data_IF_361362528444
#
_entry.id   IF_361362528444
#
_cell.length_a   1.000
_cell.length_b   1.000
_cell.length_c   1.000
_cell.angle_alpha   90.00
_cell.angle_beta   90.00
_cell.angle_gamma   90.00
#
_symmetry.space_group_name_H-M   'P 1'
#
loop_
_entity.id
_entity.type
_entity.pdbx_description
1 polymer ?
#
# COMPACT_ATOMS: atom_id res chain seq x y z
N UNK A 1 -28.39 -36.51 38.43
CA UNK A 1 -27.57 -37.82 38.15
C UNK A 1 -26.58 -37.45 37.44
N UNK A 2 -25.36 -37.51 38.33
CA UNK A 2 -24.15 -37.46 38.34
C UNK A 2 -23.42 -39.19 36.81
N UNK A 3 -22.63 -38.34 36.59
CA UNK A 3 -21.03 -39.80 35.98
C UNK A 3 -20.42 -39.14 34.63
N UNK A 4 -19.07 -38.30 35.26
CA UNK A 4 -17.97 -39.03 35.35
C UNK A 4 -17.28 -40.07 34.69
N UNK A 5 -16.45 -39.50 34.16
CA UNK A 5 -15.51 -40.64 33.28
C UNK A 5 -13.62 -39.39 33.57
N UNK A 6 -12.92 -40.48 34.47
CA UNK A 6 -11.52 -40.53 35.05
C UNK A 6 -10.61 -39.81 34.03
N UNK A 7 -9.74 -39.27 34.97
CA UNK A 7 -8.56 -38.52 34.79
C UNK A 7 -7.20 -40.05 34.26
N UNK A 8 -6.48 -39.63 34.04
CA UNK A 8 -4.92 -40.13 34.07
C UNK A 8 -3.96 -38.98 33.01
N UNK A 9 -3.10 -38.38 33.95
CA UNK A 9 -2.57 -38.52 34.93
C UNK A 9 -0.95 -39.25 34.65
N UNK A 10 0.06 -38.60 34.05
CA UNK A 10 1.65 -38.37 34.40
C UNK A 10 2.35 -36.72 34.35
N UNK A 11 2.62 -36.90 35.87
CA UNK A 11 3.82 -35.64 36.21
C UNK A 11 4.56 -36.15 36.31
N UNK A 12 6.01 -35.75 35.89
CA UNK A 12 6.97 -36.05 36.60
C UNK A 12 8.66 -35.32 35.46
N UNK A 13 9.10 -34.56 35.29
CA UNK A 13 9.63 -34.31 36.72
C UNK A 13 10.27 -32.81 36.14
N UNK A 14 9.84 -31.77 37.44
CA UNK A 14 10.75 -30.16 38.22
C UNK A 14 12.07 -31.06 38.81
N UNK A 15 12.91 -30.92 38.72
CA UNK A 15 14.39 -30.28 39.89
C UNK A 15 15.19 -29.69 39.35
N UNK A 16 15.62 -28.53 39.67
CA UNK A 16 17.02 -27.79 39.81
C UNK A 16 17.89 -27.90 38.47
N UNK A 17 18.42 -26.56 37.68
CA UNK A 17 19.28 -25.65 38.89
C UNK A 17 19.29 -24.20 38.49
N UNK A 18 19.52 -23.40 39.36
CA UNK A 18 20.01 -21.98 39.58
C UNK A 18 21.38 -22.20 40.46
N UNK A 19 22.56 -21.78 39.71
CA UNK A 19 23.65 -21.05 39.79
C UNK A 19 24.58 -20.95 38.47
N UNK A 20 25.01 -19.95 38.51
CA UNK A 20 26.50 -19.64 37.23
C UNK A 20 26.22 -18.88 36.62
N UNK A 21 26.65 -17.51 36.86
CA UNK A 21 26.95 -16.13 36.66
C UNK A 21 28.62 -16.66 36.12
N UNK A 22 29.11 -16.53 35.38
CA UNK A 22 30.19 -15.62 34.42
C UNK A 22 30.62 -16.23 33.34
N UNK A 23 31.13 -14.67 32.58
CA UNK A 23 31.41 -14.64 31.13
C UNK A 23 32.40 -15.57 30.37
N UNK A 24 32.34 -16.40 29.43
CA UNK A 24 33.34 -16.18 28.37
C UNK A 24 32.47 -15.93 26.88
N UNK A 25 33.09 -14.77 26.35
CA UNK A 25 32.87 -14.20 24.87
C UNK A 25 33.29 -15.04 23.93
N UNK A 26 32.23 -15.52 23.02
CA UNK A 26 32.76 -16.40 22.05
C UNK A 26 31.91 -15.84 20.82
N UNK A 27 32.35 -15.28 19.73
CA UNK A 27 32.04 -14.69 18.59
C UNK A 27 32.20 -15.34 17.45
N UNK A 28 30.99 -15.86 16.98
CA UNK A 28 30.38 -16.86 15.82
C UNK A 28 30.98 -15.91 14.86
N UNK A 29 31.64 -16.93 13.93
CA UNK A 29 31.76 -16.12 12.40
C UNK A 29 31.93 -16.70 11.33
N UNK A 30 30.69 -15.87 10.69
CA UNK A 30 30.02 -16.39 9.09
C UNK A 30 30.92 -15.50 8.42
N UNK A 31 30.77 -16.50 6.98
CA UNK A 31 32.01 -16.04 6.19
C UNK A 31 31.34 -15.49 4.73
N UNK A 32 31.31 -14.27 4.66
CA UNK A 32 30.60 -13.80 4.17
C UNK A 32 31.55 -12.73 2.78
N UNK A 33 31.15 -13.04 1.10
CA UNK A 33 31.43 -12.49 -0.02
C UNK A 33 32.86 -12.23 -0.02
N UNK A 34 33.78 -13.05 -1.32
CA UNK A 34 34.96 -12.93 -1.42
C UNK A 34 34.79 -11.29 -2.18
N UNK A 35 35.73 -10.35 -1.87
CA UNK A 35 35.99 -9.31 -3.31
C UNK A 35 37.14 -9.71 -3.94
N UNK A 36 37.54 -9.89 -5.05
CA UNK A 36 38.78 -10.20 -6.00
C UNK A 36 39.16 -8.80 -6.39
N UNK A 37 40.33 -8.36 -5.98
CA UNK A 37 41.55 -7.55 -6.21
C UNK A 37 42.14 -8.15 -7.49
N UNK A 38 42.22 -7.49 -8.55
CA UNK A 38 43.79 -8.11 -9.59
C UNK A 38 44.77 -7.53 -9.36
N UNK A 39 45.91 -8.11 -9.48
CA UNK A 39 47.16 -7.18 -9.21
C UNK A 39 48.04 -7.84 -10.36
N UNK A 40 48.34 -6.76 -11.48
CA UNK A 40 49.26 -7.02 -12.82
C UNK A 40 50.45 -7.28 -12.20
N UNK A 41 50.98 -7.81 -12.67
CA UNK A 41 52.94 -7.77 -12.57
C UNK A 41 53.63 -8.30 -13.79
N UNK A 42 54.25 -7.69 -14.33
CA UNK A 42 54.70 -7.65 -15.53
C UNK A 42 56.00 -8.39 -15.30
N UNK A 43 56.49 -9.58 -15.93
CA UNK A 43 57.65 -10.37 -15.54
C UNK A 43 58.19 -11.05 -17.23
N UNK A 44 59.03 -11.04 -17.62
CA UNK A 44 60.01 -11.42 -19.12
C UNK A 44 60.49 -12.41 -18.65
N UNK A 45 60.24 -13.53 -19.56
CA UNK A 45 61.35 -14.28 -20.86
C UNK A 45 61.24 -15.38 -21.56
N UNK A 46 61.88 -15.41 -22.08
CA UNK A 46 61.32 -16.89 -23.10
C UNK A 46 62.56 -17.55 -23.42
N UNK A 47 62.46 -19.08 -23.60
CA UNK A 47 62.94 -19.41 -24.33
C UNK A 47 62.61 -21.13 -25.12
N UNK A 48 62.61 -21.19 -26.27
CA UNK A 48 62.67 -22.32 -27.37
C UNK A 48 63.79 -23.28 -26.93
N UNK A 49 63.68 -24.46 -27.40
CA UNK A 49 63.18 -25.25 -28.71
C UNK A 49 63.27 -27.17 -28.40
N UNK A 50 62.71 -28.02 -29.02
CA UNK A 50 63.41 -29.56 -29.80
C UNK A 50 63.06 -30.09 -28.23
N UNK A 51 62.18 -31.05 -28.43
CA UNK A 51 62.07 -32.63 -28.95
C UNK A 51 61.20 -32.88 -28.63
N UNK A 52 60.34 -33.88 -29.42
CA UNK A 52 58.98 -34.75 -29.20
C UNK A 52 59.01 -35.34 -28.01
N UNK A 53 57.12 -34.64 -27.54
CA UNK A 53 56.79 -35.72 -27.03
C UNK A 53 56.84 -35.06 -25.13
N UNK A 54 56.05 -34.49 -24.97
CA UNK A 54 55.78 -34.21 -23.18
C UNK A 54 54.08 -33.86 -22.94
N UNK A 55 53.46 -34.86 -21.68
CA UNK A 55 52.39 -34.49 -21.03
C UNK A 55 52.71 -32.82 -20.40
N UNK A 56 51.40 -32.15 -20.40
CA UNK A 56 51.29 -31.33 -19.89
C UNK A 56 50.39 -31.77 -17.98
N UNK A 57 51.05 -31.11 -17.50
CA UNK A 57 51.52 -31.33 -16.08
C UNK A 57 51.01 -29.52 -15.47
N UNK A 58 49.94 -29.78 -15.19
CA UNK A 58 49.13 -28.54 -14.83
C UNK A 58 49.43 -28.71 -13.19
N UNK A 59 50.79 -27.59 -13.02
CA UNK A 59 51.08 -27.21 -11.36
C UNK A 59 49.81 -25.92 -10.78
N UNK A 60 49.05 -26.69 -9.57
CA UNK A 60 48.02 -25.75 -9.26
C UNK A 60 48.88 -25.02 -8.30
N UNK A 61 48.85 -23.43 -7.94
CA UNK A 61 49.53 -22.20 -7.52
C UNK A 61 48.31 -22.41 -6.26
N UNK A 62 48.84 -22.73 -5.14
CA UNK A 62 47.74 -22.53 -4.23
C UNK A 62 48.23 -20.69 -3.76
N UNK A 63 46.52 -19.90 -3.46
CA UNK A 63 46.71 -18.56 -2.87
C UNK A 63 45.86 -18.53 -1.84
N UNK A 64 46.92 -18.43 -0.48
CA UNK A 64 46.58 -17.93 0.91
C UNK A 64 45.61 -16.76 1.28
N UNK A 65 44.50 -16.71 1.23
CA UNK A 65 43.99 -15.11 1.72
C UNK A 65 44.66 -14.93 2.76
N UNK A 66 44.89 -13.31 2.88
CA UNK A 66 45.26 -12.96 4.55
C UNK A 66 44.14 -12.22 4.80
N UNK A 67 43.35 -12.28 5.87
CA UNK A 67 42.54 -11.89 6.63
C UNK A 67 42.82 -10.23 7.37
N UNK A 68 42.29 -9.20 7.44
CA UNK A 68 42.37 -7.97 7.86
C UNK A 68 40.92 -8.31 8.87
N UNK A 69 41.07 -7.90 10.12
CA UNK A 69 40.38 -7.54 10.90
C UNK A 69 39.50 -6.29 10.85
N UNK A 70 38.70 -5.72 10.31
CA UNK A 70 38.17 -4.19 10.88
C UNK A 70 37.21 -4.67 12.10
N UNK A 71 37.54 -3.92 13.08
CA UNK A 71 36.41 -3.66 14.47
C UNK A 71 35.02 -3.27 14.00
N UNK A 72 34.44 -3.64 14.38
CA UNK A 72 32.70 -3.45 14.80
C UNK A 72 32.44 -1.72 15.30
N UNK A 73 31.94 -1.42 14.28
CA UNK A 73 31.21 -0.05 14.87
C UNK A 73 29.91 -0.49 14.64
N UNK A 74 29.06 0.15 15.51
CA UNK A 74 27.70 -0.35 16.22
C UNK A 74 26.88 -0.03 14.60
N UNK A 75 25.93 -1.30 14.06
CA UNK A 75 25.59 -1.28 12.80
C UNK A 75 24.11 -0.77 13.14
N UNK A 76 23.76 0.97 13.21
CA UNK A 76 22.46 1.31 13.19
C UNK A 76 21.86 0.56 12.05
N UNK A 77 20.71 -0.04 11.30
CA UNK A 77 20.22 -0.66 10.44
C UNK A 77 19.73 0.63 9.73
N UNK A 78 20.39 0.86 8.39
CA UNK A 78 20.20 1.12 6.98
C UNK A 78 18.46 1.62 6.85
N UNK A 79 17.90 2.51 7.68
CA UNK A 79 16.81 3.52 7.16
C UNK A 79 16.40 3.32 5.91
N UNK A 80 15.81 2.24 5.33
CA UNK A 80 15.06 2.58 4.25
C UNK A 80 14.53 3.75 3.96
N UNK A 81 15.05 4.71 2.93
CA UNK A 81 14.25 5.74 2.53
C UNK A 81 12.81 5.40 2.32
N UNK A 82 11.46 6.17 2.89
CA UNK A 82 10.09 6.49 2.80
C UNK A 82 9.80 6.15 0.88
N UNK A 83 10.55 6.31 0.42
CA UNK A 83 10.39 6.37 -1.09
C UNK A 83 11.11 5.19 -1.94
N UNK A 84 11.79 4.44 -1.73
CA UNK A 84 11.91 3.27 -1.75
C UNK A 84 10.75 2.35 -1.20
N UNK A 85 10.44 2.55 0.18
CA UNK A 85 9.75 1.43 0.20
C UNK A 85 7.97 1.72 -0.61
N UNK A 86 7.67 2.92 -0.92
CA UNK A 86 6.33 3.11 -1.58
C UNK A 86 5.20 3.47 -0.60
N UNK A 87 5.82 4.40 0.23
CA UNK A 87 5.20 4.76 1.80
C UNK A 87 4.89 6.06 1.89
N UNK A 88 3.95 6.50 2.37
CA UNK A 88 4.46 8.11 2.53
C UNK A 88 4.55 8.82 4.19
N UNK A 89 4.04 7.75 4.94
CA UNK A 89 4.81 7.52 6.12
C UNK A 89 5.79 6.91 6.83
N UNK A 90 5.98 7.03 8.63
CA UNK A 90 6.61 6.22 9.19
C UNK A 90 5.38 5.29 9.65
N UNK A 91 6.22 4.13 10.48
CA UNK A 91 5.68 3.26 11.09
C UNK A 91 4.65 3.78 12.14
N UNK A 92 5.56 4.68 12.54
CA UNK A 92 4.69 5.36 14.07
C UNK A 92 3.42 6.16 13.71
N UNK A 93 3.59 6.93 12.36
CA UNK A 93 2.36 7.46 11.73
C UNK A 93 1.20 6.70 11.16
N UNK A 94 1.83 5.71 10.67
CA UNK A 94 0.79 4.58 10.06
C UNK A 94 0.31 3.86 11.58
N UNK A 95 0.86 4.17 12.48
CA UNK A 95 0.23 3.58 13.69
C UNK A 95 -1.00 4.34 14.19
N UNK A 96 -0.79 5.65 14.56
CA UNK A 96 -1.52 6.21 14.73
C UNK A 96 -2.57 6.47 14.24
N UNK A 97 -2.97 6.86 12.70
CA UNK A 97 -3.71 6.46 11.49
C UNK A 97 -4.64 5.56 12.02
N UNK A 98 -4.08 4.38 12.08
CA UNK A 98 -4.98 3.20 12.48
C UNK A 98 -5.59 3.07 13.42
N UNK A 99 -5.21 3.75 14.56
CA UNK A 99 -5.62 3.56 15.79
C UNK A 99 -7.13 4.77 15.76
N UNK A 100 -7.23 5.45 14.63
CA UNK A 100 -8.41 6.31 14.81
C UNK A 100 -9.71 5.29 13.57
N UNK A 101 -9.17 4.29 13.39
CA UNK A 101 -9.82 3.23 12.40
C UNK A 101 -11.27 2.72 13.66
N UNK A 102 -11.15 2.19 14.74
CA UNK A 102 -12.12 1.76 15.35
C UNK A 102 -12.97 2.89 15.70
N UNK A 103 -12.63 3.79 16.00
CA UNK A 103 -13.47 4.72 16.42
C UNK A 103 -14.61 5.59 14.84
N UNK A 104 -14.02 5.39 13.65
CA UNK A 104 -14.94 5.47 12.70
C UNK A 104 -15.55 4.34 12.60
N UNK A 105 -15.04 3.02 12.76
CA UNK A 105 -15.89 1.86 12.56
C UNK A 105 -17.38 2.06 13.63
N UNK A 106 -17.14 2.17 14.47
CA UNK A 106 -18.11 2.66 16.02
C UNK A 106 -18.97 4.11 15.58
N UNK A 107 -18.55 5.11 15.00
CA UNK A 107 -19.46 6.01 14.39
C UNK A 107 -20.28 5.85 13.49
N UNK A 108 -19.97 4.77 12.72
CA UNK A 108 -20.76 4.39 11.32
C UNK A 108 -21.80 3.46 12.05
N UNK A 109 -21.28 2.15 12.89
CA UNK A 109 -22.20 1.42 13.55
C UNK A 109 -22.31 0.91 14.99
N UNK A 110 -22.31 2.30 15.51
CA UNK A 110 -22.95 1.95 16.94
C UNK A 110 -23.55 3.32 17.71
N UNK A 111 -23.07 4.61 17.10
CA UNK A 111 -24.09 5.60 17.57
C UNK A 111 -25.20 5.54 17.97
N UNK A 112 -26.09 5.11 18.27
CA UNK A 112 -27.53 4.53 18.73
C UNK A 112 -28.41 5.02 17.57
N UNK A 113 -27.92 5.18 16.15
CA UNK A 113 -28.46 5.13 14.89
C UNK A 113 -28.40 3.84 14.29
N UNK A 114 -30.10 3.18 14.04
CA UNK A 114 -30.65 2.51 13.65
C UNK A 114 -30.79 0.81 14.36
N UNK A 115 -30.87 0.89 15.75
CA UNK A 115 -31.45 -0.03 16.81
C UNK A 115 -31.82 -0.64 16.44
N UNK A 116 -32.86 -0.69 15.10
CA UNK A 116 -34.15 -1.72 14.67
C UNK A 116 -33.55 -2.37 13.68
N UNK A 117 -32.74 -2.09 13.30
CA UNK A 117 -31.65 -3.15 11.81
C UNK A 117 -30.60 -3.42 11.92
N UNK A 118 -30.49 -3.98 13.87
CA UNK A 118 -28.69 -4.91 14.01
C UNK A 118 -27.78 -5.59 12.80
N UNK A 119 -29.02 -6.12 12.03
CA UNK A 119 -27.87 -6.84 11.20
C UNK A 119 -27.57 -6.48 9.79
N UNK A 120 -28.18 -5.16 9.42
CA UNK A 120 -27.87 -4.16 8.55
C UNK A 120 -26.52 -3.67 9.35
N UNK A 121 -26.28 -3.22 10.41
CA UNK A 121 -25.65 -2.42 10.99
C UNK A 121 -24.12 -3.55 11.27
N UNK A 122 -24.05 -4.33 11.82
CA UNK A 122 -23.25 -5.53 11.89
C UNK A 122 -22.99 -6.41 10.73
N UNK A 123 -23.60 -5.93 9.54
CA UNK A 123 -22.58 -5.98 8.15
C UNK A 123 -22.57 -5.03 7.83
N UNK A 124 -22.00 -4.11 7.97
CA UNK A 124 -21.90 -2.59 7.35
C UNK A 124 -20.23 -2.49 8.39
N UNK A 125 -20.32 -2.67 9.66
CA UNK A 125 -18.93 -3.30 10.13
C UNK A 125 -18.09 -3.90 9.58
N UNK A 126 -18.31 -5.19 8.99
CA UNK A 126 -17.84 -6.34 8.18
C UNK A 126 -17.03 -5.80 6.99
N UNK A 127 -17.68 -4.96 6.11
CA UNK A 127 -17.50 -4.46 5.08
C UNK A 127 -16.60 -3.46 5.33
N UNK A 128 -16.82 -2.70 6.07
CA UNK A 128 -15.49 -1.55 6.53
C UNK A 128 -14.09 -2.04 7.12
N UNK A 129 -14.23 -2.70 7.90
CA UNK A 129 -12.97 -4.31 8.44
C UNK A 129 -12.18 -4.38 7.21
N UNK A 130 -13.31 -5.29 6.22
CA UNK A 130 -13.04 -5.86 5.00
C UNK A 130 -11.91 -5.53 4.23
N UNK A 131 -12.81 -4.16 3.54
CA UNK A 131 -12.37 -3.06 2.33
C UNK A 131 -11.30 -1.95 2.92
N UNK A 132 -11.77 -1.47 3.84
CA UNK A 132 -11.32 -0.23 4.13
C UNK A 132 -9.60 -0.48 4.80
N UNK A 133 -9.11 -1.11 5.79
CA UNK A 133 -8.16 -0.51 6.82
C UNK A 133 -6.97 -1.08 5.68
N UNK A 134 -7.16 -1.89 5.38
CA UNK A 134 -6.18 -2.68 4.44
C UNK A 134 -5.00 -2.07 3.51
N UNK A 135 -3.93 -2.50 2.98
CA UNK A 135 -2.82 -1.60 2.14
C UNK A 135 -2.29 -0.30 2.78
N UNK A 136 -1.52 0.50 1.43
CA UNK A 136 -0.64 0.92 2.42
C UNK A 136 -0.99 2.76 2.99
N UNK A 137 -2.17 2.28 2.26
CA UNK A 137 -3.16 4.04 3.07
C UNK A 137 -2.58 5.12 2.46
N UNK A 138 -1.72 5.12 1.14
CA UNK A 138 -0.98 6.33 0.97
C UNK A 138 -1.72 7.33 0.76
N UNK A 139 -2.91 7.34 0.53
CA UNK A 139 -4.06 9.01 0.19
C UNK A 139 -4.36 9.13 1.21
N UNK A 140 -5.03 8.24 1.94
CA UNK A 140 -5.21 9.18 3.72
C UNK A 140 -3.91 9.46 4.06
N UNK A 141 -2.70 8.92 4.40
CA UNK A 141 -1.60 9.65 5.10
C UNK A 141 -1.36 10.66 4.23
N UNK A 142 -0.99 10.57 2.84
CA UNK A 142 -0.68 11.95 2.39
C UNK A 142 -1.68 12.97 2.86
N UNK A 143 -2.97 12.83 3.20
CA UNK A 143 -3.51 14.38 3.14
C UNK A 143 -3.03 14.55 4.34
N UNK A 144 -2.66 13.76 5.37
CA UNK A 144 -2.36 14.01 7.07
C UNK A 144 -1.25 14.84 6.46
N UNK A 145 -0.20 14.62 6.03
CA UNK A 145 1.13 14.81 5.58
C UNK A 145 1.22 16.30 5.23
N UNK A 146 -0.05 16.52 4.38
CA UNK A 146 -0.04 17.79 3.37
C UNK A 146 -0.72 18.72 4.21
N UNK A 147 -1.46 18.57 5.25
CA UNK A 147 -2.34 19.49 6.40
C UNK A 147 -1.23 19.54 7.48
N UNK A 148 -0.37 19.05 8.15
CA UNK A 148 0.75 19.14 8.87
C UNK A 148 1.64 20.15 8.13
N UNK A 149 1.77 19.86 6.66
CA UNK A 149 3.08 21.19 6.02
C UNK A 149 2.07 22.36 5.89
N UNK A 150 1.19 22.29 5.82
CA UNK A 150 0.40 23.32 5.08
C UNK A 150 -0.09 24.54 6.42
N UNK A 151 -0.51 23.80 7.84
CA UNK A 151 -1.04 24.88 8.58
C UNK A 151 -0.47 25.00 9.50
N UNK A 152 -0.83 26.23 10.44
CA UNK A 152 0.11 27.13 11.21
C UNK A 152 1.09 26.52 12.22
N UNK A 153 1.92 26.18 12.86
CA UNK A 153 2.38 25.94 14.35
C UNK A 153 0.89 25.85 15.47
N UNK A 154 0.50 27.04 15.61
CA UNK A 154 -0.63 27.06 16.40
C UNK A 154 -2.08 26.10 16.12
N UNK A 155 -2.52 25.87 14.80
CA UNK A 155 -3.38 24.82 14.39
C UNK A 155 -2.78 23.25 14.31
N UNK A 156 -1.52 22.77 14.87
CA UNK A 156 -1.44 21.16 14.91
C UNK A 156 -1.91 21.21 16.31
N UNK A 157 -2.56 21.32 16.76
CA UNK A 157 -3.31 20.82 17.79
C UNK A 157 -3.96 19.42 17.98
N UNK A 158 -3.72 18.45 18.73
CA UNK A 158 -4.51 17.09 18.71
C UNK A 158 -5.54 16.59 18.28
N UNK A 159 -6.60 17.83 18.30
CA UNK A 159 -8.05 17.81 17.80
C UNK A 159 -7.89 17.84 16.34
N UNK A 160 -7.16 18.93 15.82
CA UNK A 160 -7.23 18.96 14.75
C UNK A 160 -6.34 17.95 13.72
N UNK A 161 -5.43 17.31 14.25
CA UNK A 161 -4.85 16.36 13.76
C UNK A 161 -5.38 15.29 13.78
N UNK A 162 -6.31 14.72 14.92
CA UNK A 162 -7.57 14.25 15.01
C UNK A 162 -8.57 14.01 13.71
N UNK A 163 -9.07 14.79 13.41
CA UNK A 163 -9.63 15.65 12.25
C UNK A 163 -9.31 15.21 11.36
N UNK A 164 -7.74 15.26 10.65
CA UNK A 164 -6.91 15.40 9.70
C UNK A 164 -6.81 13.69 9.24
N UNK A 165 -6.84 13.10 10.44
CA UNK A 165 -6.94 11.62 10.27
C UNK A 165 -8.47 10.73 10.06
N UNK A 166 -9.60 11.54 10.68
CA UNK A 166 -10.81 11.26 10.38
C UNK A 166 -10.90 11.68 8.81
N UNK A 167 -10.58 13.15 8.04
CA UNK A 167 -10.48 13.03 6.53
C UNK A 167 -9.48 12.25 5.67
N UNK A 168 -8.89 11.45 6.19
CA UNK A 168 -7.57 10.83 5.89
C UNK A 168 -8.89 8.95 5.51
N UNK A 169 -9.26 9.16 6.58
CA UNK A 169 -10.32 8.03 6.34
C UNK A 169 -11.28 8.28 5.44
N UNK A 170 -11.52 9.09 5.62
CA UNK A 170 -12.54 9.41 4.37
C UNK A 170 -12.33 8.97 2.82
N UNK A 171 -10.94 9.56 2.76
CA UNK A 171 -10.40 9.67 1.48
C UNK A 171 -9.81 7.86 1.04
N UNK A 172 -9.90 7.03 2.75
CA UNK A 172 -9.56 5.74 1.92
C UNK A 172 -10.72 5.08 1.98
N UNK A 173 -12.13 5.59 2.83
CA UNK A 173 -13.40 4.71 2.14
C UNK A 173 -13.52 5.39 0.75
N UNK A 174 -13.38 6.14 0.46
CA UNK A 174 -13.71 6.78 -1.41
C UNK A 174 -13.47 5.43 -2.12
N UNK A 175 -11.92 5.08 -1.99
CA UNK A 175 -10.87 4.55 -2.32
C UNK A 175 -11.44 3.10 -2.32
N UNK A 176 -12.10 2.61 -1.01
CA UNK A 176 -12.66 1.34 -0.82
C UNK A 176 -13.78 1.07 -1.93
N UNK A 177 -14.60 2.00 -1.95
CA UNK A 177 -15.85 2.11 -2.82
C UNK A 177 -15.38 2.04 -3.97
N UNK A 178 -14.61 2.39 -4.54
CA UNK A 178 -14.30 2.54 -6.36
C UNK A 178 -13.51 1.14 -5.99
N UNK A 179 -12.50 0.28 -5.23
CA UNK A 179 -11.92 -1.14 -5.37
C UNK A 179 -13.11 -2.18 -5.23
N UNK A 180 -14.00 -2.15 -4.36
CA UNK A 180 -14.91 -2.81 -4.42
C UNK A 180 -16.22 -2.85 -5.74
N UNK A 181 -16.08 -2.25 -6.53
CA UNK A 181 -16.93 -2.04 -7.81
C UNK A 181 -16.02 -2.28 -9.00
N UNK A 182 -14.55 -1.70 -8.88
CA UNK A 182 -13.76 -2.15 -10.31
C UNK A 182 -13.72 -3.42 -9.70
N UNK A 183 -13.30 -4.39 -8.82
CA UNK A 183 -12.81 -5.29 -8.68
C UNK A 183 -14.08 -6.27 -9.53
N UNK A 184 -15.83 -6.17 -9.24
CA UNK A 184 -16.34 -6.69 -9.71
C UNK A 184 -16.53 -6.26 -11.72
N UNK A 185 -16.30 -5.48 -11.67
CA UNK A 185 -16.29 -4.70 -13.45
C UNK A 185 -15.09 -5.63 -13.77
N UNK A 186 -14.16 -5.89 -13.49
CA UNK A 186 -12.66 -6.39 -13.78
C UNK A 186 -12.79 -7.62 -13.81
N UNK A 187 -13.79 -8.32 -13.26
CA UNK A 187 -14.00 -9.62 -12.65
C UNK A 187 -12.60 -10.29 -12.06
N UNK A 188 -11.85 -9.58 -10.97
CA UNK A 188 -10.73 -10.15 -10.24
C UNK A 188 -10.92 -10.83 -9.54
N UNK A 189 -9.70 -11.61 -9.56
CA UNK A 189 -9.68 -12.47 -7.59
C UNK A 189 -9.59 -12.11 -7.02
N UNK A 190 -8.00 -11.31 -6.74
CA UNK A 190 -7.43 -10.96 -5.57
C UNK A 190 -7.11 -9.22 -5.36
N UNK A 191 -7.53 -9.08 -4.64
CA UNK A 191 -7.03 -7.71 -3.62
C UNK A 191 -6.29 -7.53 -2.39
N UNK A 192 -5.41 -7.14 -2.23
CA UNK A 192 -4.80 -7.23 -1.42
C UNK A 192 -3.98 -7.85 -0.54
N UNK A 193 -3.78 -8.99 -1.23
CA UNK A 193 -3.67 -10.45 -0.71
C UNK A 193 -5.11 -11.48 -0.44
N UNK A 194 -6.02 -10.74 -0.23
CA UNK A 194 -7.13 -11.52 -0.07
C UNK A 194 -8.39 -11.58 -1.04
N UNK A 195 -9.15 -12.17 -1.05
CA UNK A 195 -10.21 -12.90 -2.07
C UNK A 195 -10.94 -11.14 -2.23
N UNK A 196 -11.11 -10.80 -3.60
CA UNK A 196 -12.20 -9.56 -4.01
C UNK A 196 -13.07 -9.80 -2.84
N UNK A 197 -13.92 -8.91 -2.62
CA UNK A 197 -14.91 -8.83 -1.69
C UNK A 197 -16.24 -9.20 -2.65
N UNK A 198 -16.65 -9.39 -3.80
CA UNK A 198 -17.27 -9.76 -4.63
C UNK A 198 -17.51 -11.48 -4.28
N UNK A 199 -16.23 -11.87 -4.29
CA UNK A 199 -15.95 -13.50 -4.24
C UNK A 199 -16.42 -14.34 -2.75
N UNK A 200 -16.28 -13.12 -1.72
CA UNK A 200 -16.29 -13.54 -0.35
C UNK A 200 -17.85 -14.16 -0.29
N UNK A 201 -17.28 -15.61 0.44
CA UNK A 201 -18.73 -16.57 0.74
C UNK A 201 -19.72 -16.40 -0.37
N UNK A 202 -19.35 -16.07 -1.33
CA UNK A 202 -20.16 -16.21 -2.82
C UNK A 202 -21.51 -14.69 -2.75
N UNK A 203 -21.07 -13.92 -2.23
CA UNK A 203 -21.69 -12.64 -2.08
C UNK A 203 -22.28 -12.34 -3.69
N UNK A 204 -21.22 -12.30 -4.70
CA UNK A 204 -21.73 -11.76 -6.11
C UNK A 204 -22.18 -10.42 -6.07
N UNK A 205 -22.74 -10.11 -7.08
CA UNK A 205 -23.84 -8.64 -7.40
C UNK A 205 -24.24 -7.60 -6.14
N UNK A 206 -24.33 -8.60 -5.32
CA UNK A 206 -25.03 -7.69 -3.73
C UNK A 206 -23.88 -7.00 -3.33
N UNK A 207 -22.49 -7.25 -3.86
CA UNK A 207 -21.78 -6.63 -3.28
C UNK A 207 -21.38 -4.80 -3.78
N UNK A 208 -22.24 -4.81 -5.10
CA UNK A 208 -22.64 -3.40 -5.15
C UNK A 208 -23.30 -2.30 -4.15
N UNK A 209 -24.27 -2.91 -3.27
CA UNK A 209 -24.93 -2.38 -2.91
C UNK A 209 -24.01 -2.24 -1.37
N UNK A 210 -22.59 -3.02 -1.02
CA UNK A 210 -22.08 -2.95 0.23
C UNK A 210 -20.88 -1.87 -0.30
N UNK A 211 -20.34 -1.79 -1.81
CA UNK A 211 -19.80 -0.45 -2.19
C UNK A 211 -20.89 1.03 -2.11
N UNK A 212 -22.04 0.98 -2.31
CA UNK A 212 -22.55 1.93 -2.11
C UNK A 212 -23.05 2.86 -0.29
N UNK A 213 -22.57 1.52 0.15
CA UNK A 213 -22.51 1.51 1.63
C UNK A 213 -20.84 2.08 2.25
N UNK A 214 -20.07 1.93 1.45
CA UNK A 214 -18.93 2.64 1.59
C UNK A 214 -19.21 4.02 1.20
N UNK A 215 -19.58 4.16 0.93
CA UNK A 215 -19.72 6.09 -0.09
C UNK A 215 -20.70 6.68 0.67
N UNK A 216 -22.17 5.85 1.26
CA UNK A 216 -22.65 6.95 2.07
C UNK A 216 -21.94 6.98 3.77
N UNK A 217 -21.69 5.94 4.01
CA UNK A 217 -20.72 5.89 4.79
C UNK A 217 -19.95 7.25 5.40
N UNK A 218 -18.82 7.45 4.32
CA UNK A 218 -18.42 8.63 3.97
C UNK A 218 -19.21 9.55 4.46
N UNK A 219 -20.22 10.10 3.26
CA UNK A 219 -20.93 11.47 3.92
C UNK A 219 -21.58 11.56 5.25
N UNK A 220 -21.86 10.35 6.12
CA UNK A 220 -22.33 10.45 7.07
C UNK A 220 -21.13 10.83 7.91
N UNK A 221 -19.72 10.23 7.93
CA UNK A 221 -18.72 10.57 8.79
C UNK A 221 -18.14 12.09 8.52
N UNK A 222 -18.26 12.69 7.10
CA UNK A 222 -17.79 14.39 6.90
C UNK A 222 -19.09 15.26 7.67
N UNK A 223 -20.46 14.86 7.84
CA UNK A 223 -21.80 15.45 8.10
C UNK A 223 -21.38 15.41 9.47
N UNK A 224 -20.75 14.71 10.22
CA UNK A 224 -20.52 14.48 12.15
C UNK A 224 -19.58 14.92 12.62
N UNK A 225 -18.26 15.33 11.71
CA UNK A 225 -17.18 15.68 12.26
C UNK A 225 -16.64 17.05 11.36
N UNK A 226 -17.45 17.35 10.44
CA UNK A 226 -17.15 18.31 9.44
C UNK A 226 -18.24 19.55 9.73
N UNK A 227 -19.73 18.99 9.74
CA UNK A 227 -20.33 19.83 9.18
C UNK A 227 -20.28 21.57 10.08
N UNK A 228 -19.65 21.54 11.62
CA UNK A 228 -19.67 23.03 11.76
C UNK A 228 -18.68 23.96 11.15
N UNK A 229 -17.74 23.13 10.51
CA UNK A 229 -16.19 23.68 9.53
C UNK A 229 -17.20 24.78 8.79
N UNK A 230 -15.94 25.93 9.05
CA UNK A 230 -16.29 27.00 7.73
C UNK A 230 -15.81 26.01 6.32
N UNK A 231 -15.12 25.21 6.23
CA UNK A 231 -14.76 24.37 5.27
C UNK A 231 -15.54 23.17 4.60
N UNK A 232 -16.80 22.98 5.57
CA UNK A 232 -17.77 21.69 5.33
C UNK A 232 -17.86 21.60 3.29
N UNK A 233 -18.64 22.65 3.28
CA UNK A 233 -19.36 22.54 1.60
C UNK A 233 -18.13 22.54 0.77
N UNK A 234 -16.99 23.27 1.18
CA UNK A 234 -15.85 23.04 0.24
C UNK A 234 -15.59 21.55 0.40
N UNK A 235 -15.17 20.62 0.98
CA UNK A 235 -14.88 19.24 1.58
C UNK A 235 -16.25 18.92 0.43
N UNK A 236 -16.92 18.67 0.94
CA UNK A 236 -18.12 17.73 0.07
C UNK A 236 -18.68 17.97 -1.07
N UNK A 237 -18.36 19.22 -2.02
CA UNK A 237 -18.66 19.27 -3.31
C UNK A 237 -17.05 19.09 -3.94
N UNK A 238 -16.02 18.63 -3.31
CA UNK A 238 -14.72 18.49 -3.72
C UNK A 238 -14.76 16.82 -3.52
N UNK A 239 -15.31 16.24 -2.53
CA UNK A 239 -15.33 14.87 -2.80
C UNK A 239 -16.50 14.32 -3.82
N UNK A 240 -17.87 15.05 -4.02
CA UNK A 240 -18.87 14.60 -4.65
C UNK A 240 -18.15 14.68 -6.23
N UNK A 241 -17.16 16.09 -6.65
CA UNK A 241 -16.89 16.42 -8.04
C UNK A 241 -15.90 15.35 -8.71
N UNK A 242 -14.86 14.91 -7.61
CA UNK A 242 -13.29 14.01 -7.09
C UNK A 242 -14.56 12.39 -7.84
N UNK A 243 -15.19 12.51 -7.13
CA UNK A 243 -16.35 11.00 -7.10
C UNK A 243 -16.45 11.10 -8.67
N UNK A 244 -17.56 11.96 -9.13
CA UNK A 244 -18.27 12.07 -10.71
C UNK A 244 -16.82 12.05 -11.51
N UNK A 245 -15.93 12.88 -11.65
CA UNK A 245 -14.65 12.47 -12.87
C UNK A 245 -13.92 10.83 -12.36
N UNK A 246 -14.09 10.64 -11.04
CA UNK A 246 -13.26 9.17 -11.43
C UNK A 246 -14.26 8.20 -12.20
N UNK A 247 -15.81 8.73 -11.47
CA UNK A 247 -16.70 7.52 -12.23
C UNK A 247 -16.89 7.14 -13.94
N UNK A 248 -16.70 8.88 -14.26
CA UNK A 248 -16.50 9.37 -16.13
C UNK A 248 -15.26 8.71 -16.25
N UNK A 249 -13.93 8.29 -15.74
CA UNK A 249 -12.76 8.04 -16.10
C UNK A 249 -12.66 6.27 -16.12
N UNK A 250 -13.84 5.87 -15.32
CA UNK A 250 -13.70 4.19 -15.04
C UNK A 250 -14.94 4.49 -16.67
N UNK A 251 -15.93 4.87 -16.62
CA UNK A 251 -16.36 5.08 -17.81
C UNK A 251 -15.84 4.94 -19.35
N UNK A 252 -14.81 5.89 -19.46
CA UNK A 252 -13.70 5.86 -20.82
C UNK A 252 -12.99 4.72 -20.48
N UNK A 253 -12.97 4.05 -19.51
CA UNK A 253 -12.24 2.76 -19.21
C UNK A 253 -12.87 1.29 -19.99
N UNK A 254 -14.27 1.37 -19.65
CA UNK A 254 -15.11 0.72 -20.01
C UNK A 254 -15.61 0.83 -21.80
N UNK A 255 -15.74 1.78 -22.03
CA UNK A 255 -15.79 2.07 -23.43
C UNK A 255 -14.72 1.73 -24.54
N UNK A 256 -13.82 2.41 -23.78
CA UNK A 256 -12.31 1.67 -24.69
C UNK A 256 -12.06 -0.08 -24.96
N UNK A 257 -12.83 -0.88 -24.13
CA UNK A 257 -13.32 -2.48 -24.00
C UNK A 257 -15.01 -2.51 -24.52
N UNK A 258 -15.30 -1.97 -24.78
CA UNK A 258 -16.79 -2.16 -24.73
C UNK A 258 -17.73 -2.86 -23.60
N UNK A 259 -17.18 -2.61 -22.66
CA UNK A 259 -18.51 -3.02 -21.72
C UNK A 259 -17.30 -4.88 -21.16
N UNK A 260 -16.21 -5.33 -21.48
CA UNK A 260 -15.72 -6.36 -21.54
C UNK A 260 -15.79 -7.54 -23.18
N UNK A 261 -16.64 -6.81 -24.20
CA UNK A 261 -16.58 -7.14 -25.48
C UNK A 261 -15.32 -7.14 -26.37
N UNK A 262 -15.33 -7.20 -27.32
CA UNK A 262 -14.18 -7.05 -28.13
C UNK A 262 -13.62 -5.62 -27.53
N UNK A 263 -12.05 -5.54 -27.39
CA UNK A 263 -11.85 -4.02 -27.46
C UNK A 263 -11.74 -3.29 -29.09
N UNK A 264 -12.13 -2.15 -29.04
CA UNK A 264 -11.85 -1.27 -30.08
C UNK A 264 -10.08 -0.75 -30.27
N UNK A 265 -9.35 -1.57 -30.98
CA UNK A 265 -7.81 -0.94 -30.85
C UNK A 265 -7.46 0.34 -31.09
N UNK A 266 -8.64 0.81 -32.46
CA UNK A 266 -8.55 2.32 -32.84
C UNK A 266 -8.55 3.17 -31.71
N UNK A 267 -9.55 2.93 -30.68
CA UNK A 267 -9.46 3.28 -29.43
C UNK A 267 -7.80 3.62 -28.64
N UNK A 268 -7.64 2.40 -28.88
CA UNK A 268 -6.05 2.86 -27.70
C UNK A 268 -5.22 3.87 -28.31
N UNK A 269 -5.59 4.94 -28.26
CA UNK A 269 -4.32 6.79 -28.12
C UNK A 269 -3.79 6.52 -27.14
N UNK A 270 -2.97 7.46 -26.60
CA UNK A 270 -2.06 8.01 -26.13
C UNK A 270 -3.15 9.29 -25.64
N UNK A 271 -3.73 9.65 -26.22
CA UNK A 271 -4.81 10.61 -25.42
C UNK A 271 -5.71 10.51 -24.95
N UNK A 272 -6.35 9.13 -25.22
CA UNK A 272 -7.50 8.02 -24.29
C UNK A 272 -6.84 7.64 -22.95
N UNK A 273 -5.37 6.99 -23.60
CA UNK A 273 -4.64 6.23 -22.18
C UNK A 273 -4.99 7.81 -21.03
N UNK A 274 -4.11 8.95 -21.37
CA UNK A 274 -3.98 10.31 -20.36
C UNK A 274 -5.19 10.38 -20.31
N UNK A 275 -6.27 10.75 -20.55
CA UNK A 275 -7.49 10.52 -20.03
C UNK A 275 -8.10 9.99 -19.25
N UNK A 276 -8.18 8.56 -19.47
CA UNK A 276 -8.84 7.61 -18.45
C UNK A 276 -7.61 7.84 -17.11
N UNK A 277 -6.23 8.02 -17.28
CA UNK A 277 -5.18 7.90 -16.22
C UNK A 277 -5.77 9.31 -15.02
N UNK A 278 -5.86 10.16 -15.93
CA UNK A 278 -6.03 11.56 -15.06
C UNK A 278 -7.62 11.36 -14.82
N UNK A 279 -8.52 11.13 -15.41
CA UNK A 279 -9.76 10.99 -14.70
C UNK A 279 -10.17 9.92 -13.79
N UNK A 280 -9.45 8.82 -13.99
CA UNK A 280 -9.98 7.49 -13.02
C UNK A 280 -8.83 7.10 -12.10
N UNK A 281 -7.66 7.79 -12.19
CA UNK A 281 -6.72 7.61 -11.18
C UNK A 281 -6.00 8.97 -10.40
N UNK A 282 -6.23 9.92 -11.28
CA UNK A 282 -5.09 11.06 -10.91
C UNK A 282 -5.71 12.15 -9.65
N UNK A 283 -7.06 12.39 -10.18
CA UNK A 283 -7.72 13.30 -9.42
C UNK A 283 -8.27 12.30 -7.75
N UNK A 284 -8.50 11.09 -7.64
CA UNK A 284 -8.66 10.88 -6.28
C UNK A 284 -7.48 10.84 -5.51
N UNK A 285 -6.89 10.00 -6.25
CA UNK A 285 -5.43 10.06 -5.55
C UNK A 285 -4.17 10.72 -4.94
N UNK A 286 -4.27 11.63 -6.41
CA UNK A 286 -3.11 12.94 -5.69
C UNK A 286 -3.98 14.24 -5.40
N UNK A 287 -4.56 14.64 -6.39
CA UNK A 287 -5.55 16.41 -5.61
C UNK A 287 -6.28 15.76 -4.68
N UNK A 288 -6.74 15.12 -4.34
CA UNK A 288 -8.45 15.35 -3.49
C UNK A 288 -7.31 15.18 -2.04
N UNK A 289 -6.82 14.22 -1.34
CA UNK A 289 -6.22 14.13 -0.44
C UNK A 289 -5.29 15.84 -0.32
N UNK A 290 -4.65 16.18 -1.04
CA UNK A 290 -3.65 17.43 -0.76
C UNK A 290 -5.09 18.69 -0.88
N UNK A 291 -5.85 18.75 -1.52
CA UNK A 291 -6.96 19.60 -1.82
C UNK A 291 -7.91 19.72 -0.62
N UNK A 292 -7.77 18.57 -0.41
CA UNK A 292 -8.52 19.03 1.38
C UNK A 292 -7.89 19.20 2.41
N UNK A 293 -6.95 18.47 2.53
CA UNK A 293 -5.19 19.22 3.40
C UNK A 293 -5.55 20.77 3.58
N UNK A 294 -5.21 21.20 1.91
CA UNK A 294 -5.70 22.86 1.82
C UNK A 294 -6.54 23.57 2.54
N UNK A 295 -7.58 22.80 1.86
CA UNK A 295 -9.45 23.58 2.40
C UNK A 295 -9.46 23.32 4.57
N UNK A 296 -8.75 22.54 5.09
CA UNK A 296 -8.57 21.91 6.61
C UNK A 296 -7.76 23.40 6.90
N UNK A 297 -6.59 23.56 6.33
CA UNK A 297 -5.33 24.52 6.50
C UNK A 297 -6.04 26.17 6.34
N UNK A 298 -7.19 26.19 6.07
CA UNK A 298 -7.58 27.71 5.50
C UNK A 298 -7.48 28.59 3.94
N UNK A 299 -7.05 27.66 3.35
CA UNK A 299 -6.15 28.36 1.89
C UNK A 299 -7.17 28.02 1.28
N UNK A 300 -8.46 29.34 0.97
CA UNK A 300 -9.53 29.22 -0.14
C UNK A 300 -9.52 29.69 -1.32
N UNK A 301 -8.32 30.41 -1.66
CA UNK A 301 -7.90 31.01 -2.78
C UNK A 301 -7.48 30.09 -3.99
N UNK A 302 -8.59 30.34 -5.25
CA UNK A 302 -8.86 29.10 -5.87
C UNK A 302 -7.49 29.24 -7.30
N UNK A 303 -6.47 30.29 -7.34
CA UNK A 303 -4.92 29.79 -7.66
C UNK A 303 -4.48 28.94 -7.24
N UNK A 304 -4.19 28.63 -5.69
CA UNK A 304 -3.17 27.94 -4.99
C UNK A 304 -3.80 26.79 -4.95
N UNK A 305 -4.93 26.21 -5.53
CA UNK A 305 -5.63 25.05 -5.75
C UNK A 305 -5.21 24.65 -7.06
N UNK A 306 -5.16 25.41 -8.21
CA UNK A 306 -5.54 25.27 -9.40
C UNK A 306 -3.91 25.09 -9.73
N UNK A 307 -2.71 26.03 -9.00
CA UNK A 307 -1.43 25.38 -9.22
C UNK A 307 -0.82 24.33 -8.36
N UNK A 308 -1.71 23.47 -7.45
CA UNK A 308 -1.49 22.53 -6.43
C UNK A 308 -1.99 21.74 -7.42
N UNK A 309 -3.38 21.73 -8.14
CA UNK A 309 -3.98 20.85 -9.24
C UNK A 309 -3.05 20.22 -10.45
N UNK A 310 -2.12 21.22 -10.81
CA UNK A 310 -1.72 20.83 -12.25
C UNK A 310 -0.15 20.25 -11.40
N UNK A 311 0.22 20.10 -10.47
CA UNK A 311 1.29 19.45 -10.26
C UNK A 311 0.98 17.95 -9.59
N UNK A 312 -0.29 18.05 -9.28
CA UNK A 312 -0.83 16.84 -8.73
C UNK A 312 -1.32 16.01 -9.85
N UNK A 313 -1.89 16.47 -10.33
CA UNK A 313 -2.18 15.59 -12.37
C UNK A 313 -1.21 14.82 -12.62
N UNK A 314 -0.15 15.75 -12.74
CA UNK A 314 1.09 15.26 -13.29
C UNK A 314 1.57 14.12 -12.79
N UNK A 315 2.01 14.14 -11.05
CA UNK A 315 2.15 13.08 -10.28
C UNK A 315 1.57 11.85 -10.18
N UNK A 316 -0.01 12.35 -10.80
CA UNK A 316 -0.66 10.89 -10.83
C UNK A 316 -0.55 10.16 -12.27
N UNK A 317 -0.80 10.99 -12.98
CA UNK A 317 -0.42 10.46 -13.62
C UNK A 317 1.47 9.62 -14.05
N UNK A 318 2.34 10.07 -13.59
CA UNK A 318 3.32 9.10 -13.39
C UNK A 318 3.01 8.23 -12.33
N UNK A 319 2.19 8.06 -11.38
CA UNK A 319 1.90 6.92 -10.56
C UNK A 319 0.96 5.66 -11.05
N UNK A 320 0.22 6.22 -12.03
CA UNK A 320 -0.72 5.05 -12.80
C UNK A 320 0.02 4.48 -14.17
N UNK A 321 1.41 5.19 -14.42
CA UNK A 321 2.69 4.44 -15.93
C UNK A 321 3.09 3.24 -14.64
N UNK A 322 3.47 3.37 -13.52
CA UNK A 322 4.29 2.30 -12.51
C UNK A 322 3.13 1.47 -11.99
N UNK A 323 2.19 1.49 -12.15
CA UNK A 323 1.12 0.54 -11.61
C UNK A 323 0.41 -0.08 -12.49
N UNK A 324 0.87 -0.08 -13.83
CA UNK A 324 0.64 -1.11 -15.29
C UNK A 324 0.99 -3.11 -14.68
N UNK A 325 0.18 -3.40 -14.92
CA UNK A 325 0.84 -4.93 -14.92
C UNK A 325 1.95 -5.41 -15.81
N UNK A 326 2.66 -4.04 -16.79
CA UNK A 326 3.50 -5.13 -17.82
C UNK A 326 4.45 -4.16 -17.18
N UNK A 327 5.17 -3.32 -16.60
CA UNK A 327 5.79 -2.87 -15.56
C UNK A 327 6.29 -3.50 -13.93
N UNK A 328 5.16 -3.61 -13.78
CA UNK A 328 5.38 -4.80 -12.14
C UNK A 328 5.71 -5.86 -12.36
N UNK A 329 4.92 -6.94 -13.39
CA UNK A 329 5.21 -8.02 -13.92
C UNK A 329 6.39 -8.32 -14.57
N UNK A 330 6.79 -7.54 -15.19
CA UNK A 330 8.39 -7.72 -16.07
C UNK A 330 9.80 -7.21 -15.41
N UNK A 331 9.37 -7.10 -13.85
CA UNK A 331 10.18 -6.22 -12.87
C UNK A 331 10.28 -6.49 -11.56
N UNK A 332 9.31 -6.98 -10.99
CA UNK A 332 9.32 -7.60 -9.72
C UNK A 332 8.59 -9.00 -9.62
N UNK A 333 9.30 -9.55 -7.75
CA UNK A 333 8.34 -11.14 -7.98
C UNK A 333 6.92 -11.12 -7.58
N UNK A 334 6.48 -11.84 -8.18
CA UNK A 334 5.10 -12.04 -8.37
C UNK A 334 4.55 -11.85 -6.94
N UNK A 335 5.10 -11.79 -5.81
CA UNK A 335 4.23 -12.07 -4.64
C UNK A 335 4.15 -9.98 -4.59
N UNK A 336 4.41 -9.55 -4.79
CA UNK A 336 4.70 -8.24 -5.21
C UNK A 336 3.46 -7.71 -5.49
N UNK A 337 2.70 -8.90 -6.48
CA UNK A 337 1.36 -8.32 -7.36
C UNK A 337 0.37 -8.44 -6.20
N UNK A 338 -0.44 -7.24 -5.83
CA UNK A 338 -1.75 -7.30 -4.73
C UNK A 338 -3.01 -7.40 -6.01
N UNK A 339 -3.28 -7.57 -6.99
CA UNK A 339 -4.39 -7.78 -7.87
C UNK A 339 -4.24 -8.71 -8.81
N UNK A 340 -4.64 -10.20 -9.20
CA UNK A 340 -4.51 -11.35 -9.86
C UNK A 340 -6.04 -11.26 -10.83
N UNK A 341 -6.19 -10.87 -11.79
CA UNK A 341 -6.93 -11.53 -12.85
C UNK A 341 -7.13 -12.83 -13.00
N UNK A 342 -8.13 -13.45 -13.32
CA UNK A 342 -8.50 -14.95 -13.41
C UNK A 342 -7.91 -15.51 -14.25
N UNK A 343 -7.97 -16.76 -14.36
CA UNK A 343 -7.17 -17.90 -15.25
C UNK A 343 -7.44 -17.57 -16.56
N UNK A 344 -8.26 -17.06 -17.39
CA UNK A 344 -9.15 -16.59 -18.36
C UNK A 344 -8.93 -14.96 -18.71
N UNK A 345 -7.93 -15.37 -19.61
CA UNK A 345 -7.88 -14.08 -20.72
C UNK A 345 -7.97 -12.45 -20.00
N UNK A 346 -6.12 -11.64 -20.22
CA UNK A 346 -5.82 -10.84 -19.80
C UNK A 346 -6.87 -9.96 -20.61
N UNK A 347 -7.82 -9.08 -19.50
CA UNK A 347 -8.95 -7.53 -20.35
C UNK A 347 -7.99 -6.90 -21.19
N UNK A 348 -8.33 -6.90 -22.19
CA UNK A 348 -7.29 -5.95 -22.99
C UNK A 348 -7.75 -4.72 -22.41
N UNK A 349 -6.87 -3.65 -21.85
CA UNK A 349 -6.91 -2.47 -20.92
C UNK A 349 -6.51 -1.51 -21.82
N UNK A 350 -6.74 -0.33 -22.12
CA UNK A 350 -6.06 0.72 -22.68
C UNK A 350 -5.18 1.49 -22.48
#
# INVERSE_FOLDING_TARGET
MLGTVRKCGVALAQTSWKEGRRCVSGTASIAGSNQITSIRNDGKNTSFSNDGTSRLVYQCKSYRPRSHSRSLSTASSPSIPLAISGTVATKDESRDFMAVFPDVVRDLTETGRHLDIPDATKWFAKVLQYNVPGGKKNRGLALIYAYKALAGKDELTPENIRLSQIMGWCVEMLQAYFLVLDDIMDNSVTRRGRPCWYLHKNLGTAAVNDGLLLEHGLYQLLSRYFRDKPYYINVLELFHDVALKTTMGQTLDLLSTQFGAKPILEKFTMDRYNSIVKYKTAYYSFHLPVALAMYMAGFKDEESHRQAKTILLEMGQFFQVQEIPYHLACMGPVTSVCKLHGKNLQKPKT
#
